data_IF_115564936976
#
_entry.id   IF_115564936976
#
_cell.length_a   1.000
_cell.length_b   1.000
_cell.length_c   1.000
_cell.angle_alpha   90.00
_cell.angle_beta   90.00
_cell.angle_gamma   90.00
#
_symmetry.space_group_name_H-M   'P 1'
#
loop_
_entity.id
_entity.type
_entity.pdbx_description
1 polymer ?
#
# COMPACT_ATOMS: atom_id res chain seq x y z
N UNK A 1 -49.16 -20.68 9.49
CA UNK A 1 -47.97 -20.66 9.25
C UNK A 1 -47.17 -19.62 9.12
N UNK A 2 -46.69 -19.40 10.59
CA UNK A 2 -45.86 -18.03 10.85
C UNK A 2 -45.22 -17.90 10.71
N UNK A 3 -44.49 -16.89 9.93
CA UNK A 3 -43.04 -16.89 9.44
C UNK A 3 -42.89 -15.19 10.97
N UNK A 4 -41.57 -15.74 11.67
CA UNK A 4 -41.03 -14.73 12.15
C UNK A 4 -40.66 -13.73 11.80
N UNK A 5 -41.37 -12.50 12.78
CA UNK A 5 -40.00 -11.13 12.94
C UNK A 5 -38.97 -11.17 12.85
N UNK A 6 -37.96 -11.35 12.24
CA UNK A 6 -36.72 -11.07 12.42
C UNK A 6 -36.11 -9.56 12.78
N UNK A 7 -35.59 -10.02 14.11
CA UNK A 7 -35.52 -8.72 14.75
C UNK A 7 -34.26 -8.06 14.07
N UNK A 8 -34.26 -6.82 13.59
CA UNK A 8 -33.27 -5.88 13.54
C UNK A 8 -32.55 -5.38 14.20
N UNK A 9 -31.46 -5.07 14.70
CA UNK A 9 -30.82 -4.26 15.73
C UNK A 9 -30.55 -3.10 15.12
N UNK A 10 -31.46 -2.29 14.19
CA UNK A 10 -31.29 -1.20 13.44
C UNK A 10 -30.83 -0.17 14.00
N UNK A 11 -31.43 0.30 15.79
CA UNK A 11 -31.36 0.82 16.70
C UNK A 11 -30.28 1.65 17.47
N UNK A 12 -29.67 0.97 17.98
CA UNK A 12 -28.77 0.69 18.52
C UNK A 12 -27.07 0.86 17.57
N UNK A 13 -26.93 0.34 16.66
CA UNK A 13 -26.17 0.25 15.77
C UNK A 13 -25.62 2.01 14.72
N UNK A 14 -27.20 2.31 14.38
CA UNK A 14 -27.29 3.67 13.86
C UNK A 14 -26.80 4.60 14.53
N UNK A 15 -26.85 4.21 16.16
CA UNK A 15 -26.29 5.49 16.94
C UNK A 15 -24.93 5.67 17.35
N UNK A 16 -24.48 4.24 17.26
CA UNK A 16 -23.00 3.75 17.18
C UNK A 16 -22.21 4.80 16.01
N UNK A 17 -22.75 4.30 14.85
CA UNK A 17 -21.80 4.92 13.89
C UNK A 17 -22.52 6.29 13.56
N UNK A 18 -23.59 7.03 14.44
CA UNK A 18 -23.72 8.71 14.49
C UNK A 18 -22.73 8.84 15.51
N UNK A 19 -22.75 8.54 16.50
CA UNK A 19 -21.06 8.65 17.48
C UNK A 19 -20.19 8.87 16.59
N UNK A 20 -19.58 7.91 15.75
CA UNK A 20 -18.57 7.65 15.38
C UNK A 20 -18.31 8.79 13.99
N UNK A 21 -19.44 8.80 13.15
CA UNK A 21 -19.10 10.33 12.45
C UNK A 21 -18.71 11.50 12.82
N UNK A 22 -19.72 11.75 14.26
CA UNK A 22 -19.50 13.27 15.39
C UNK A 22 -18.07 13.42 15.48
N UNK A 23 -17.30 12.27 16.24
CA UNK A 23 -16.06 12.12 16.34
C UNK A 23 -14.98 12.71 15.32
N UNK A 24 -15.02 12.01 13.94
CA UNK A 24 -14.31 12.39 12.77
C UNK A 24 -14.60 12.91 11.69
N UNK A 25 -15.69 13.63 12.51
CA UNK A 25 -16.32 15.42 11.61
C UNK A 25 -15.59 16.48 11.50
N UNK A 26 -14.53 16.43 11.22
CA UNK A 26 -14.02 18.00 11.08
C UNK A 26 -14.73 18.48 10.27
N UNK A 27 -15.26 19.95 10.71
CA UNK A 27 -16.22 20.58 10.47
C UNK A 27 -16.33 21.14 9.20
N UNK A 28 -15.48 21.27 8.40
CA UNK A 28 -15.07 21.84 7.22
C UNK A 28 -14.39 20.63 6.58
N UNK A 29 -14.72 19.49 5.97
CA UNK A 29 -13.73 18.74 5.26
C UNK A 29 -12.73 18.85 4.13
N UNK A 30 -13.49 20.24 3.05
CA UNK A 30 -13.23 20.61 2.15
C UNK A 30 -12.38 21.41 2.34
N UNK A 31 -12.01 22.50 2.98
CA UNK A 31 -10.65 23.45 3.72
C UNK A 31 -9.94 22.73 3.91
N UNK A 32 -10.06 22.17 5.04
CA UNK A 32 -9.35 20.50 5.69
C UNK A 32 -7.88 20.34 4.66
N UNK A 33 -8.42 19.83 3.60
CA UNK A 33 -8.08 19.20 2.21
C UNK A 33 -7.79 20.18 1.66
N UNK A 34 -7.71 21.42 1.03
CA UNK A 34 -7.48 22.19 0.46
C UNK A 34 -5.91 22.93 1.49
N UNK A 35 -6.15 23.26 2.44
CA UNK A 35 -5.22 23.38 3.25
C UNK A 35 -4.08 22.68 3.28
N UNK A 36 -4.33 21.13 3.59
CA UNK A 36 -2.89 20.12 3.42
C UNK A 36 -2.99 19.25 2.32
N UNK A 37 -3.29 20.15 0.99
CA UNK A 37 -3.50 19.58 -0.42
C UNK A 37 -1.82 19.63 -0.79
N UNK A 38 -1.19 20.41 -0.16
CA UNK A 38 0.34 20.90 -0.70
C UNK A 38 1.00 19.57 -0.14
N UNK A 39 1.12 19.55 1.41
CA UNK A 39 1.92 19.07 1.93
C UNK A 39 1.52 17.16 1.70
N UNK A 40 0.23 16.82 1.12
CA UNK A 40 0.15 15.57 0.93
C UNK A 40 0.74 15.25 -0.66
N UNK A 41 0.42 15.87 -1.49
CA UNK A 41 1.12 15.88 -2.87
C UNK A 41 2.72 15.65 -2.55
N UNK A 42 3.31 16.53 -1.70
CA UNK A 42 4.73 16.38 -1.37
C UNK A 42 5.10 14.92 -0.49
N UNK A 43 4.08 14.63 0.41
CA UNK A 43 4.54 13.20 0.93
C UNK A 43 4.17 11.64 0.25
N UNK A 44 3.12 12.04 -0.99
CA UNK A 44 2.77 10.79 -2.06
C UNK A 44 3.89 10.85 -2.66
N UNK A 45 4.53 12.47 -3.40
CA UNK A 45 5.80 12.56 -4.56
C UNK A 45 6.92 11.70 -3.24
N UNK A 46 7.52 12.36 -2.79
CA UNK A 46 8.07 11.06 -1.67
C UNK A 46 8.00 9.83 -1.99
N UNK A 47 6.99 9.31 -1.41
CA UNK A 47 6.61 8.07 -1.31
C UNK A 47 6.75 7.43 -3.01
N UNK A 48 6.44 8.01 -4.16
CA UNK A 48 6.48 7.33 -5.17
C UNK A 48 7.76 7.19 -5.56
N UNK A 49 8.69 8.46 -5.54
CA UNK A 49 10.37 8.66 -5.81
C UNK A 49 11.06 7.43 -5.01
N UNK A 50 10.90 7.22 -3.63
CA UNK A 50 11.14 6.23 -2.65
C UNK A 50 11.27 4.83 -3.69
N UNK A 51 9.89 5.03 -3.42
CA UNK A 51 9.11 3.08 -4.23
C UNK A 51 9.53 3.51 -5.61
N UNK A 52 9.98 3.76 -6.13
CA UNK A 52 10.71 3.88 -7.81
C UNK A 52 12.11 3.37 -7.45
N UNK A 53 12.41 4.07 -6.81
CA UNK A 53 13.77 4.45 -6.32
C UNK A 53 14.41 2.50 -5.93
N UNK A 54 13.58 2.10 -4.84
CA UNK A 54 13.82 0.74 -4.58
C UNK A 54 13.04 -0.63 -5.75
N UNK A 55 11.97 -0.12 -6.54
CA UNK A 55 12.19 -1.08 -7.69
C UNK A 55 12.87 -0.62 -8.88
N UNK A 56 13.87 0.00 -9.41
CA UNK A 56 14.73 0.54 -9.89
C UNK A 56 16.10 -0.45 -9.44
N UNK A 57 16.28 -0.24 -8.04
CA UNK A 57 17.61 -0.44 -7.66
C UNK A 57 17.07 -1.44 -6.03
N UNK A 58 17.07 -2.59 -6.48
CA UNK A 58 16.27 -3.55 -5.94
C UNK A 58 17.18 -3.94 -4.34
N UNK A 59 17.24 -3.63 -3.01
CA UNK A 59 17.88 -3.98 -2.42
C UNK A 59 18.94 -5.46 -2.73
N UNK A 60 19.97 -5.31 -2.32
CA UNK A 60 21.22 -6.57 -2.48
C UNK A 60 21.63 -6.03 -4.20
N UNK A 61 21.14 -5.33 -5.11
CA UNK A 61 21.81 -4.74 -5.95
C UNK A 61 21.05 -5.75 -7.08
N UNK A 62 21.93 -5.52 -8.13
CA UNK A 62 21.56 -5.95 -9.75
C UNK A 62 22.54 -6.78 -10.33
N UNK A 63 22.66 -8.24 -10.66
CA UNK A 63 24.03 -8.57 -11.29
C UNK A 63 24.84 -7.31 -12.57
N UNK A 64 25.76 -7.44 -12.53
CA UNK A 64 26.27 -6.31 -13.40
C UNK A 64 27.29 -6.73 -14.48
N UNK A 65 27.36 -6.67 -15.54
CA UNK A 65 28.78 -7.36 -16.54
C UNK A 65 29.56 -6.82 -16.42
N UNK A 66 30.64 -7.83 -16.31
CA UNK A 66 31.99 -7.03 -16.02
C UNK A 66 32.49 -7.59 -17.60
N UNK A 67 32.92 -5.86 -18.18
CA UNK A 67 33.77 -6.12 -19.51
C UNK A 67 34.80 -6.52 -20.18
N UNK A 68 35.43 -7.71 -18.89
CA UNK A 68 36.75 -7.61 -19.34
C UNK A 68 37.18 -8.92 -20.71
N UNK A 69 35.85 -10.06 -21.36
CA UNK A 69 35.77 -10.34 -22.17
C UNK A 69 34.85 -10.38 -23.51
N UNK A 70 35.02 -8.87 -23.83
CA UNK A 70 33.87 -8.09 -25.03
C UNK A 70 34.73 -8.37 -26.03
N UNK A 71 34.95 -9.23 -26.63
CA UNK A 71 35.68 -9.79 -27.58
C UNK A 71 34.51 -10.33 -28.67
N UNK A 72 33.37 -10.57 -28.47
CA UNK A 72 32.35 -10.20 -29.53
C UNK A 72 30.89 -10.25 -28.70
N UNK A 73 30.60 -9.09 -28.96
CA UNK A 73 29.09 -8.86 -28.62
C UNK A 73 28.12 -9.59 -29.49
N UNK A 74 28.49 -10.61 -29.34
CA UNK A 74 27.12 -12.03 -29.64
C UNK A 74 26.31 -12.00 -29.02
N UNK A 75 25.33 -11.48 -28.92
CA UNK A 75 23.90 -11.62 -28.34
C UNK A 75 24.05 -11.58 -26.92
N UNK A 76 22.90 -11.07 -26.27
CA UNK A 76 22.36 -10.86 -25.08
C UNK A 76 22.21 -11.98 -24.34
N UNK A 77 21.93 -13.08 -24.81
CA UNK A 77 21.80 -14.17 -24.63
C UNK A 77 22.73 -14.93 -23.83
N UNK A 78 23.94 -14.46 -24.02
CA UNK A 78 25.42 -15.01 -23.50
C UNK A 78 25.86 -14.19 -22.29
N UNK A 79 25.04 -13.26 -21.65
CA UNK A 79 25.36 -12.38 -20.17
C UNK A 79 24.27 -13.37 -19.15
N UNK A 80 24.43 -14.64 -19.37
CA UNK A 80 24.06 -15.71 -17.76
C UNK A 80 25.22 -16.39 -17.28
N UNK A 81 25.31 -16.65 -16.17
CA UNK A 81 26.65 -17.10 -15.82
C UNK A 81 25.82 -18.87 -15.68
N UNK A 82 26.70 -19.51 -16.45
CA UNK A 82 25.83 -21.24 -16.64
C UNK A 82 26.47 -21.73 -15.56
N UNK A 83 27.52 -21.21 -14.56
CA UNK A 83 27.32 -21.72 -13.00
C UNK A 83 26.21 -21.18 -12.02
N UNK A 84 25.76 -20.10 -12.18
CA UNK A 84 24.40 -19.81 -10.88
C UNK A 84 23.19 -19.85 -11.55
N UNK A 85 23.05 -19.69 -13.41
CA UNK A 85 21.96 -19.28 -14.06
C UNK A 85 21.67 -17.79 -13.96
N UNK A 86 22.01 -17.26 -13.43
CA UNK A 86 21.49 -15.32 -13.41
C UNK A 86 22.21 -14.73 -14.25
N UNK A 87 21.18 -13.99 -15.13
CA UNK A 87 21.68 -13.11 -15.75
C UNK A 87 22.19 -11.64 -15.65
N UNK A 88 22.95 -11.01 -16.21
CA UNK A 88 23.24 -9.80 -16.05
C UNK A 88 21.69 -8.99 -16.06
N UNK A 89 21.38 -7.38 -15.24
CA UNK A 89 20.17 -7.28 -14.80
C UNK A 89 19.36 -7.75 -13.89
N UNK A 90 19.57 -9.38 -13.58
CA UNK A 90 19.17 -9.30 -12.52
C UNK A 90 19.11 -8.55 -10.84
N UNK A 91 17.80 -8.99 -10.31
CA UNK A 91 18.60 -8.57 -8.93
C UNK A 91 18.88 -10.11 -8.13
N UNK A 92 19.74 -9.65 -7.62
CA UNK A 92 20.58 -10.62 -6.66
C UNK A 92 19.51 -11.34 -5.85
N UNK A 93 19.22 -10.59 -4.98
CA UNK A 93 17.97 -11.29 -4.01
C UNK A 93 17.03 -11.91 -4.52
N UNK A 94 15.85 -11.29 -5.94
CA UNK A 94 15.51 -12.13 -6.42
C UNK A 94 16.02 -13.66 -7.20
N UNK A 95 16.92 -14.41 -6.92
CA UNK A 95 17.69 -15.07 -7.39
C UNK A 95 17.03 -16.27 -6.92
N UNK A 96 18.00 -15.64 -5.03
CA UNK A 96 18.13 -16.12 -4.19
C UNK A 96 17.37 -16.22 -3.04
N UNK A 97 15.74 -15.03 -2.96
CA UNK A 97 15.02 -15.26 -1.81
C UNK A 97 13.43 -15.48 -1.78
N UNK A 98 12.73 -15.90 -1.77
CA UNK A 98 11.29 -16.10 -2.32
C UNK A 98 10.58 -14.60 -1.94
N UNK A 99 11.02 -14.51 -0.80
CA UNK A 99 9.82 -13.07 -0.43
C UNK A 99 9.83 -12.11 -1.10
N UNK A 100 10.90 -12.14 -2.28
CA UNK A 100 11.43 -10.64 -3.42
C UNK A 100 10.46 -10.59 -3.62
N UNK A 101 9.37 -11.35 -4.16
CA UNK A 101 8.42 -11.48 -4.94
C UNK A 101 7.14 -10.44 -4.16
N UNK A 102 6.83 -10.65 -3.00
CA UNK A 102 6.12 -10.22 -1.92
C UNK A 102 6.54 -8.82 -1.67
N UNK A 103 7.97 -8.25 -1.45
CA UNK A 103 8.28 -7.39 -1.72
C UNK A 103 7.97 -6.19 -2.96
N UNK A 104 8.47 -6.70 -4.12
CA UNK A 104 8.11 -5.97 -4.85
C UNK A 104 6.57 -5.90 -5.26
N UNK A 105 5.64 -6.36 -5.15
CA UNK A 105 4.10 -6.38 -5.17
C UNK A 105 4.03 -5.19 -4.15
N UNK A 106 4.18 -5.39 -2.98
CA UNK A 106 3.67 -4.18 -2.08
C UNK A 106 4.63 -3.13 -2.66
N UNK A 107 5.80 -3.12 -2.91
CA UNK A 107 6.06 -2.05 -3.45
C UNK A 107 5.70 -1.36 -5.05
N UNK A 108 5.51 -2.29 -5.50
CA UNK A 108 4.59 -1.49 -6.71
C UNK A 108 3.55 -1.36 -6.51
N UNK A 109 1.94 -1.68 -5.97
CA UNK A 109 1.24 -1.54 -4.94
C UNK A 109 0.83 0.00 -4.54
N UNK A 110 2.05 0.42 -3.76
CA UNK A 110 2.85 1.66 -2.49
C UNK A 110 3.22 2.92 -3.80
N UNK A 111 3.45 2.50 -4.99
CA UNK A 111 3.84 3.59 -6.06
C UNK A 111 2.64 3.98 -6.41
N UNK A 112 2.05 2.89 -7.25
CA UNK A 112 0.73 3.05 -8.14
C UNK A 112 -0.78 4.06 -6.81
N UNK A 113 -0.64 3.46 -5.96
CA UNK A 113 -1.41 4.67 -4.83
C UNK A 113 -1.04 5.91 -4.75
N UNK A 114 0.80 5.76 -4.46
CA UNK A 114 1.45 6.94 -4.44
C UNK A 114 0.56 8.03 -5.52
N UNK A 115 1.15 7.70 -6.71
CA UNK A 115 0.77 8.62 -8.31
C UNK A 115 -0.86 8.57 -8.35
N UNK A 116 -1.76 7.63 -7.83
CA UNK A 116 -3.22 7.61 -7.93
C UNK A 116 -3.72 8.94 -7.15
N UNK A 117 -2.96 8.89 -5.51
CA UNK A 117 -3.03 10.58 -5.00
C UNK A 117 -2.94 11.41 -5.48
N UNK A 118 -1.27 11.53 -6.12
CA UNK A 118 -0.73 12.66 -6.84
C UNK A 118 -1.76 12.77 -8.40
N UNK A 119 -2.29 12.32 -8.78
CA UNK A 119 -2.95 12.32 -10.08
C UNK A 119 -4.45 12.96 -9.53
N UNK A 120 -5.18 12.52 -8.13
CA UNK A 120 -6.30 12.82 -7.94
C UNK A 120 -6.34 14.61 -7.43
N UNK A 121 -5.43 14.58 -6.45
CA UNK A 121 -5.07 16.17 -6.26
C UNK A 121 -4.44 17.01 -6.92
N UNK A 122 -3.97 16.84 -8.27
CA UNK A 122 -3.67 17.75 -9.84
C UNK A 122 -4.74 17.30 -10.55
N UNK A 123 -5.76 16.88 -10.60
CA UNK A 123 -6.26 17.13 -11.25
C UNK A 123 -8.07 17.91 -11.13
N UNK A 124 -7.35 19.04 -10.37
CA UNK A 124 -8.41 19.98 -10.10
C UNK A 124 -9.61 19.82 -9.63
N UNK A 125 -10.18 18.31 -9.49
CA UNK A 125 -11.37 17.66 -9.30
C UNK A 125 -11.67 18.38 -7.33
N UNK A 126 -12.95 18.88 -7.06
CA UNK A 126 -13.22 20.22 -6.63
C UNK A 126 -13.54 18.99 -4.84
N UNK A 127 -12.66 18.83 -4.51
CA UNK A 127 -12.67 18.02 -3.16
C UNK A 127 -13.82 18.02 -2.07
N UNK A 128 -14.75 19.09 -2.76
CA UNK A 128 -16.20 19.20 -1.90
C UNK A 128 -16.91 18.31 -2.25
N UNK A 129 -16.92 16.93 -3.15
CA UNK A 129 -17.75 15.85 -3.40
C UNK A 129 -17.22 14.63 -2.24
N UNK A 130 -17.97 14.07 -1.41
CA UNK A 130 -17.59 13.25 -0.38
C UNK A 130 -17.10 11.67 -1.07
N UNK A 131 -17.50 11.90 -2.10
CA UNK A 131 -16.73 10.33 -3.27
C UNK A 131 -14.98 11.09 -3.42
N UNK A 132 -14.70 12.37 -3.81
CA UNK A 132 -13.06 12.15 -4.00
C UNK A 132 -12.58 12.64 -2.98
N UNK A 133 -12.97 12.72 -1.53
CA UNK A 133 -12.41 12.76 -0.36
C UNK A 133 -12.22 11.59 -0.03
N UNK A 134 -13.12 10.42 0.01
CA UNK A 134 -13.75 9.30 0.64
C UNK A 134 -12.40 8.20 -0.42
N UNK A 135 -12.27 8.33 -1.41
CA UNK A 135 -11.41 7.78 -2.33
C UNK A 135 -10.18 8.26 -2.52
N UNK A 136 -10.09 9.73 -2.17
CA UNK A 136 -8.16 9.84 -1.76
C UNK A 136 -7.69 9.48 -0.05
N UNK A 137 -8.65 9.02 0.65
CA UNK A 137 -8.39 8.91 1.42
C UNK A 137 -8.09 7.27 1.90
N UNK A 138 -9.07 6.35 0.50
CA UNK A 138 -8.97 5.37 0.34
C UNK A 138 -7.19 4.75 0.17
N UNK A 139 -6.87 5.44 -1.08
CA UNK A 139 -5.15 5.74 -1.61
C UNK A 139 -4.50 6.05 -0.92
N UNK A 140 -4.78 6.74 0.09
CA UNK A 140 -3.70 7.08 1.27
C UNK A 140 -3.69 6.22 2.31
N UNK A 141 -4.89 5.75 2.76
CA UNK A 141 -4.71 4.48 3.12
C UNK A 141 -4.02 2.94 2.58
N UNK A 142 -4.02 2.98 1.52
CA UNK A 142 -3.38 1.67 0.88
C UNK A 142 -1.73 2.15 0.76
N UNK A 143 -1.48 3.57 0.40
CA UNK A 143 -0.30 3.30 0.53
C UNK A 143 0.46 3.55 1.36
N UNK A 144 0.19 3.77 2.67
CA UNK A 144 0.74 3.65 4.19
C UNK A 144 0.62 2.46 3.96
N UNK A 145 -0.28 1.57 3.84
CA UNK A 145 -0.16 0.29 4.29
C UNK A 145 0.98 -0.47 3.14
N UNK A 146 0.55 -0.45 2.57
CA UNK A 146 1.87 -1.16 1.13
C UNK A 146 3.21 -0.41 1.63
N UNK A 147 3.47 0.51 1.75
CA UNK A 147 4.63 1.55 2.53
C UNK A 147 5.40 0.39 3.61
N UNK A 148 4.75 -0.01 4.80
CA UNK A 148 4.84 -0.10 5.98
C UNK A 148 5.12 -1.78 5.41
N UNK A 149 4.32 -2.54 4.87
CA UNK A 149 4.65 -4.42 4.08
C UNK A 149 5.66 -4.01 3.26
N UNK A 150 5.96 -2.64 2.77
CA UNK A 150 7.87 -3.11 1.46
C UNK A 150 8.52 -2.95 3.01
N UNK A 151 8.48 -2.15 3.46
CA UNK A 151 9.47 -2.00 4.54
C UNK A 151 9.70 -3.48 5.76
N UNK A 152 8.69 -3.92 6.05
CA UNK A 152 9.03 -5.20 6.61
C UNK A 152 9.68 -6.49 5.67
N UNK A 153 9.15 -6.52 4.58
CA UNK A 153 9.57 -7.40 3.47
C UNK A 153 11.00 -7.15 3.31
N UNK A 154 10.96 -5.82 2.78
CA UNK A 154 12.72 -5.65 3.18
C UNK A 154 13.57 -5.64 3.81
N UNK A 155 13.47 -5.37 5.59
CA UNK A 155 13.58 -5.69 6.46
C UNK A 155 14.35 -7.63 6.57
N UNK A 156 12.85 -8.02 6.23
CA UNK A 156 13.46 -9.77 5.87
C UNK A 156 14.08 -10.11 5.05
N UNK A 157 14.37 -9.85 4.16
CA UNK A 157 15.09 -10.27 3.48
C UNK A 157 16.27 -10.01 3.49
N UNK A 158 16.87 -8.42 3.79
CA UNK A 158 18.13 -7.94 4.12
C UNK A 158 18.98 -8.61 5.48
N UNK A 159 17.89 -9.30 6.41
CA UNK A 159 18.32 -9.47 7.82
C UNK A 159 18.81 -11.73 7.69
N UNK A 160 20.16 -11.72 7.75
CA UNK A 160 20.64 -13.07 7.66
C UNK A 160 19.66 -14.24 8.57
N UNK A 161 19.47 -15.28 8.02
CA UNK A 161 18.79 -16.16 8.70
C UNK A 161 18.95 -17.11 9.79
N UNK A 162 20.34 -16.78 10.26
CA UNK A 162 20.56 -17.02 11.48
C UNK A 162 19.86 -16.23 12.86
N UNK A 163 19.78 -14.14 12.60
CA UNK A 163 18.96 -13.85 13.19
C UNK A 163 17.57 -14.10 13.28
N UNK A 164 16.93 -14.24 11.78
CA UNK A 164 15.74 -14.97 11.62
C UNK A 164 14.97 -15.72 12.27
N UNK A 165 15.76 -16.84 12.50
CA UNK A 165 15.28 -18.19 13.52
C UNK A 165 14.54 -17.84 15.19
N UNK A 166 15.47 -16.80 15.24
CA UNK A 166 15.26 -16.64 16.62
C UNK A 166 13.71 -15.96 16.88
N UNK A 167 13.51 -14.85 15.68
CA UNK A 167 12.50 -14.01 15.76
C UNK A 167 11.45 -13.74 14.14
N UNK A 168 11.60 -14.45 14.07
CA UNK A 168 10.21 -14.91 13.19
C UNK A 168 8.71 -14.62 13.42
N UNK A 169 8.86 -15.13 14.58
CA UNK A 169 7.32 -14.82 15.80
C UNK A 169 7.10 -13.01 15.98
N UNK A 170 7.85 -12.04 16.23
CA UNK A 170 7.74 -11.10 16.05
C UNK A 170 7.14 -10.12 14.90
N UNK A 171 7.79 -10.41 13.56
CA UNK A 171 7.21 -9.82 12.71
C UNK A 171 6.10 -10.14 11.84
N UNK A 172 5.57 -11.48 12.24
CA UNK A 172 4.55 -12.18 12.13
C UNK A 172 3.13 -11.34 12.82
N UNK A 173 3.47 -10.94 14.48
CA UNK A 173 3.09 -10.55 14.90
C UNK A 173 2.86 -9.18 14.77
N UNK A 174 3.81 -8.37 14.22
CA UNK A 174 3.61 -7.07 13.83
C UNK A 174 2.86 -7.13 12.43
N UNK A 175 2.95 -7.90 11.71
CA UNK A 175 2.19 -7.81 10.51
C UNK A 175 0.35 -8.45 10.68
N UNK A 176 0.53 -9.25 11.89
CA UNK A 176 -1.13 -9.42 12.33
C UNK A 176 -2.11 -8.44 12.48
N UNK A 177 -0.84 -7.36 13.46
CA UNK A 177 -1.30 -6.03 14.45
C UNK A 177 -1.74 -4.84 13.52
N UNK A 178 -0.38 -5.22 12.22
CA UNK A 178 -0.70 -3.91 11.29
C UNK A 178 -2.31 -4.55 10.15
N UNK A 179 -2.26 -5.71 9.75
CA UNK A 179 -3.44 -6.26 8.98
C UNK A 179 -4.96 -6.18 9.72
N UNK A 180 -4.70 -6.36 11.49
CA UNK A 180 -5.94 -6.18 11.92
C UNK A 180 -6.35 -4.12 11.90
N UNK A 181 -5.10 -3.84 11.81
CA UNK A 181 -5.61 -2.04 12.03
C UNK A 181 -5.68 -1.24 10.82
N UNK A 182 -5.45 -1.59 9.68
CA UNK A 182 -5.78 -1.86 8.48
C UNK A 182 -7.26 -1.93 8.49
N UNK A 183 -8.31 -3.54 8.55
CA UNK A 183 -9.25 -4.23 8.32
C UNK A 183 -10.24 -3.31 9.22
N UNK A 184 -9.55 -2.93 10.79
CA UNK A 184 -10.62 -2.08 11.00
C UNK A 184 -10.45 -0.81 10.67
N UNK A 185 -9.80 0.33 9.73
CA UNK A 185 -9.94 1.71 9.52
C UNK A 185 -10.84 1.18 7.77
N UNK A 186 -10.27 0.09 6.94
CA UNK A 186 -10.97 0.25 5.92
C UNK A 186 -12.26 -0.30 6.46
N UNK A 187 -12.88 -1.52 7.01
CA UNK A 187 -13.92 -0.89 7.48
C UNK A 187 -14.72 -0.42 7.64
N UNK A 188 -14.37 0.81 8.59
CA UNK A 188 -14.67 2.02 9.16
C UNK A 188 -15.39 2.73 8.18
N UNK A 189 -14.26 3.30 7.12
CA UNK A 189 -14.48 3.49 5.39
C UNK A 189 -15.38 3.36 4.91
N UNK A 190 -15.46 2.23 4.39
CA UNK A 190 -16.25 1.19 4.23
C UNK A 190 -17.84 1.27 4.50
N UNK A 191 -18.27 1.32 5.90
CA UNK A 191 -19.30 1.43 6.47
C UNK A 191 -20.14 2.74 6.48
N UNK A 192 -18.78 3.91 6.71
CA UNK A 192 -18.98 5.15 6.56
C UNK A 192 -19.72 5.61 4.92
N UNK A 193 -19.41 5.51 4.22
CA UNK A 193 -19.38 5.25 2.46
C UNK A 193 -21.11 4.50 2.43
N UNK A 194 -20.99 3.19 3.00
CA UNK A 194 -22.56 2.75 2.75
C UNK A 194 -23.92 3.43 3.47
N UNK A 195 -23.09 3.76 4.88
CA UNK A 195 -24.10 4.36 5.47
C UNK A 195 -24.65 5.35 4.61
N UNK A 196 -23.77 6.62 4.32
CA UNK A 196 -24.02 7.78 3.96
C UNK A 196 -24.58 7.72 2.27
N UNK A 197 -24.79 6.43 1.71
CA UNK A 197 -25.08 6.13 0.58
C UNK A 197 -27.00 5.34 0.76
N UNK A 198 -26.87 4.43 1.86
CA UNK A 198 -28.23 3.86 1.97
C UNK A 198 -28.99 5.37 2.71
N UNK A 199 -28.48 6.21 3.13
CA UNK A 199 -29.09 7.19 3.87
C UNK A 199 -29.92 8.25 2.94
N UNK A 200 -29.04 8.51 2.01
CA UNK A 200 -29.52 9.13 0.70
C UNK A 200 -30.67 8.29 0.06
N UNK A 201 -30.73 7.25 -0.18
CA UNK A 201 -31.72 6.58 -1.10
C UNK A 201 -32.96 6.15 -0.32
N UNK A 202 -32.99 6.62 1.08
CA UNK A 202 -34.40 6.29 2.09
C UNK A 202 -35.02 7.60 2.24
N UNK A 203 -34.28 9.38 1.37
CA UNK A 203 -35.19 10.09 1.53
C UNK A 203 -35.85 11.13 -0.05
#
# INVERSE_FOLDING_TARGET
MSFERLNTPKSGFRKFFQSLDEWFEYKDKGKWIEDMKGSIILAASIIATMTFSLGTNPPGGVVQVSLENVSSLESFDKLCSNVTGICAGSAILGSMYNGYVKFLVCNTICFIAAISVIFLLVSGIPMDNTFSIWLLSTFMCITLTSLALTYMFAAVMITPDSILNNYNNPFAIVLLVWVAFVLIVHGVHIVRFLVRKCCKCLK
#
